data_IF_234844444721
#
_entry.id   IF_234844444721
#
_cell.length_a   1.000
_cell.length_b   1.000
_cell.length_c   1.000
_cell.angle_alpha   90.00
_cell.angle_beta   90.00
_cell.angle_gamma   90.00
#
_symmetry.space_group_name_H-M   'P 1'
#
loop_
_entity.id
_entity.type
_entity.pdbx_description
1 polymer ?
#
# COMPACT_ATOMS: atom_id res chain seq x y z
N UNK A 1 36.85 34.29 -55.85
CA UNK A 1 36.16 35.54 -57.31
C UNK A 1 34.48 35.24 -56.69
N UNK A 2 34.06 36.60 -56.43
CA UNK A 2 32.79 37.08 -56.45
C UNK A 2 31.67 36.07 -55.94
N UNK A 3 31.26 36.51 -54.89
CA UNK A 3 30.10 37.12 -54.36
C UNK A 3 29.11 38.00 -55.00
N UNK A 4 28.05 37.21 -54.50
CA UNK A 4 26.64 37.82 -55.09
C UNK A 4 25.69 38.36 -53.65
N UNK A 5 25.74 39.49 -53.39
CA UNK A 5 24.25 39.91 -52.45
C UNK A 5 23.46 39.86 -52.92
N UNK A 6 22.05 39.62 -52.66
CA UNK A 6 20.84 40.30 -52.94
C UNK A 6 19.88 40.72 -51.90
N UNK A 7 19.79 41.83 -51.97
CA UNK A 7 18.99 42.49 -50.70
C UNK A 7 18.07 42.81 -51.85
N UNK A 8 16.51 41.97 -51.17
CA UNK A 8 15.25 42.37 -51.25
C UNK A 8 14.54 42.73 -50.27
N UNK A 9 14.52 44.19 -50.62
CA UNK A 9 13.58 45.06 -49.79
C UNK A 9 12.58 44.65 -50.30
N UNK A 10 11.04 44.66 -48.75
CA UNK A 10 9.73 44.72 -48.85
C UNK A 10 9.36 45.48 -48.00
N UNK A 11 8.32 46.43 -48.83
CA UNK A 11 7.67 47.52 -48.82
C UNK A 11 6.43 47.35 -47.52
N UNK A 12 6.67 47.98 -46.46
CA UNK A 12 5.27 47.98 -45.51
C UNK A 12 4.30 48.99 -46.42
N UNK A 13 2.77 48.10 -46.71
CA UNK A 13 1.84 48.33 -46.87
C UNK A 13 1.19 48.54 -45.63
N UNK A 14 0.43 50.54 -45.38
CA UNK A 14 -0.12 50.81 -44.06
C UNK A 14 -1.22 50.12 -44.07
N UNK A 15 -2.04 49.54 -44.16
CA UNK A 15 -3.66 49.70 -43.88
C UNK A 15 -4.11 50.05 -42.75
N UNK A 16 -4.99 51.33 -42.70
CA UNK A 16 -5.51 51.71 -41.80
C UNK A 16 -7.38 51.42 -41.35
N UNK A 17 -7.09 50.14 -41.08
CA UNK A 17 -8.52 50.01 -40.65
C UNK A 17 -9.38 50.55 -39.56
N UNK A 18 -10.21 51.60 -39.65
CA UNK A 18 -10.66 51.64 -38.52
C UNK A 18 -11.36 50.44 -37.69
N UNK A 19 -11.13 50.33 -36.86
CA UNK A 19 -12.29 49.63 -35.70
C UNK A 19 -13.37 50.05 -34.88
N UNK A 20 -14.16 50.37 -35.86
CA UNK A 20 -14.93 50.80 -34.74
C UNK A 20 -15.48 49.91 -33.36
N UNK A 21 -15.78 50.52 -32.24
CA UNK A 21 -15.61 49.72 -30.86
C UNK A 21 -16.92 49.79 -30.85
N UNK A 22 -17.69 48.45 -30.06
CA UNK A 22 -19.17 48.97 -30.03
C UNK A 22 -18.96 49.43 -28.77
N UNK A 23 -19.70 50.76 -28.60
CA UNK A 23 -20.41 51.11 -27.26
C UNK A 23 -20.32 49.47 -26.13
N UNK A 24 -19.84 49.73 -25.01
CA UNK A 24 -19.72 49.04 -23.61
C UNK A 24 -21.03 49.50 -22.99
N UNK A 25 -21.95 48.75 -23.19
CA UNK A 25 -23.43 49.17 -22.11
C UNK A 25 -22.62 48.67 -20.39
N UNK A 26 -23.17 49.95 -19.81
CA UNK A 26 -22.89 49.72 -18.76
C UNK A 26 -23.29 48.75 -17.56
N UNK A 27 -22.71 47.96 -17.59
CA UNK A 27 -23.08 46.98 -16.17
C UNK A 27 -23.37 47.54 -14.92
N UNK A 28 -25.17 47.53 -15.11
CA UNK A 28 -25.72 47.95 -13.79
C UNK A 28 -25.45 46.88 -13.02
N UNK A 29 -24.69 47.42 -11.86
CA UNK A 29 -24.52 46.56 -10.71
C UNK A 29 -25.82 45.99 -9.83
N UNK A 30 -25.69 45.11 -9.55
CA UNK A 30 -27.02 44.64 -8.84
C UNK A 30 -26.03 44.42 -7.52
N UNK A 31 -26.37 45.12 -6.57
CA UNK A 31 -25.70 44.76 -5.17
C UNK A 31 -26.17 43.32 -4.86
N UNK A 32 -24.89 42.63 -4.13
CA UNK A 32 -25.25 40.95 -3.37
C UNK A 32 -26.59 41.31 -2.35
N UNK A 33 -27.56 40.47 -2.79
CA UNK A 33 -28.45 39.99 -1.83
C UNK A 33 -27.62 39.40 -0.56
N UNK A 34 -28.25 40.10 0.41
CA UNK A 34 -27.95 39.28 1.81
C UNK A 34 -28.22 38.36 1.89
N UNK A 35 -27.72 37.21 1.63
CA UNK A 35 -28.12 35.61 1.85
C UNK A 35 -28.41 35.64 3.67
N UNK A 36 -29.62 35.53 3.61
CA UNK A 36 -29.95 35.27 5.12
C UNK A 36 -29.34 34.03 5.57
N UNK A 37 -28.75 33.89 6.79
CA UNK A 37 -27.76 33.31 7.90
C UNK A 37 -28.80 32.65 7.58
N UNK A 38 -28.52 31.43 6.95
CA UNK A 38 -28.87 29.57 7.28
C UNK A 38 -28.27 29.10 8.83
N UNK A 39 -29.12 29.02 9.71
CA UNK A 39 -28.57 28.55 11.13
C UNK A 39 -27.73 26.98 10.49
N UNK A 40 -26.40 27.28 11.01
CA UNK A 40 -25.73 25.98 10.65
C UNK A 40 -26.45 25.15 10.99
N UNK A 41 -26.36 23.99 10.90
CA UNK A 41 -26.71 22.65 11.39
C UNK A 41 -26.17 21.92 12.57
N UNK A 42 -26.32 22.09 13.63
CA UNK A 42 -25.47 21.78 14.84
C UNK A 42 -24.38 20.43 14.52
N UNK A 43 -23.56 20.81 14.47
CA UNK A 43 -22.09 19.60 14.49
C UNK A 43 -22.46 19.11 15.44
N UNK A 44 -22.62 17.30 14.49
CA UNK A 44 -22.84 16.51 15.26
C UNK A 44 -21.85 16.19 16.09
N UNK A 45 -22.63 15.89 17.73
CA UNK A 45 -22.09 15.58 18.48
C UNK A 45 -21.28 14.56 18.71
N UNK A 46 -19.37 14.54 19.28
CA UNK A 46 -18.86 13.45 19.53
C UNK A 46 -19.44 12.35 19.98
N UNK A 47 -19.64 10.95 18.78
CA UNK A 47 -20.28 9.54 19.73
C UNK A 47 -19.27 9.14 20.66
N UNK A 48 -19.49 9.00 22.13
CA UNK A 48 -19.01 8.40 22.71
C UNK A 48 -18.30 7.04 22.22
N UNK A 49 -17.35 6.62 22.02
CA UNK A 49 -16.47 5.38 21.93
C UNK A 49 -16.93 4.23 22.14
N UNK A 50 -17.62 3.48 22.06
CA UNK A 50 -17.59 2.21 22.69
C UNK A 50 -16.71 1.25 22.07
N UNK A 51 -16.27 0.83 23.24
CA UNK A 51 -15.32 -0.51 23.20
C UNK A 51 -15.42 -1.21 24.24
N UNK A 52 -15.62 -2.28 24.12
CA UNK A 52 -15.98 -3.71 24.97
C UNK A 52 -14.68 -4.46 25.27
N UNK A 53 -14.86 -4.61 26.40
CA UNK A 53 -13.83 -5.28 27.43
C UNK A 53 -13.28 -6.61 26.36
N UNK A 54 -11.85 -6.42 26.18
CA UNK A 54 -11.24 -7.53 25.59
C UNK A 54 -11.24 -8.87 26.81
N UNK A 55 -11.44 -10.12 26.70
CA UNK A 55 -11.05 -11.15 27.68
C UNK A 55 -9.81 -11.04 27.19
N UNK A 56 -8.99 -11.54 28.49
CA UNK A 56 -7.37 -11.62 28.89
C UNK A 56 -7.28 -12.85 28.03
N UNK A 57 -8.00 -13.96 27.80
CA UNK A 57 -7.50 -15.49 27.65
C UNK A 57 -7.70 -15.38 25.56
N UNK A 58 -7.79 -14.34 24.85
CA UNK A 58 -7.96 -14.65 23.41
C UNK A 58 -6.69 -14.73 23.04
N UNK A 59 -6.69 -15.59 21.65
CA UNK A 59 -5.73 -15.76 21.20
C UNK A 59 -4.78 -14.22 20.91
N UNK A 60 -3.28 -14.12 20.57
CA UNK A 60 -2.96 -13.27 19.83
C UNK A 60 -2.40 -13.95 18.88
N UNK A 61 -2.56 -12.99 17.66
CA UNK A 61 -1.86 -13.12 16.42
C UNK A 61 -0.74 -13.27 16.24
N UNK A 62 -0.41 -14.45 15.40
CA UNK A 62 0.37 -14.99 14.84
C UNK A 62 0.35 -14.68 13.17
N UNK A 63 1.24 -14.80 12.60
CA UNK A 63 1.32 -14.81 10.78
C UNK A 63 0.99 -16.03 10.59
N UNK A 64 1.24 -17.23 10.89
CA UNK A 64 0.00 -18.42 10.53
C UNK A 64 -1.33 -19.02 11.19
N UNK A 65 -1.64 -18.08 12.25
CA UNK A 65 -2.81 -18.01 12.77
C UNK A 65 -3.67 -17.07 13.34
N UNK A 66 -4.66 -16.67 12.61
CA UNK A 66 -5.45 -15.49 12.88
C UNK A 66 -6.90 -16.21 13.31
N UNK A 67 -7.31 -15.95 14.26
CA UNK A 67 -8.81 -16.46 14.72
C UNK A 67 -10.16 -15.94 13.58
N UNK A 68 -10.95 -16.55 13.53
CA UNK A 68 -11.99 -16.51 12.51
C UNK A 68 -12.91 -15.35 13.24
N UNK A 69 -13.62 -14.78 12.25
CA UNK A 69 -14.69 -13.89 12.15
C UNK A 69 -14.15 -12.22 12.19
N UNK A 70 -13.15 -12.10 11.35
CA UNK A 70 -12.42 -10.79 10.93
C UNK A 70 -13.05 -10.90 9.07
N UNK A 71 -13.55 -9.77 9.22
CA UNK A 71 -13.79 -9.11 7.83
C UNK A 71 -13.05 -9.29 6.64
N UNK A 72 -12.92 -9.70 5.67
CA UNK A 72 -12.34 -9.79 4.48
C UNK A 72 -12.11 -8.58 3.87
N UNK A 73 -10.35 -8.18 3.23
CA UNK A 73 -10.59 -7.03 2.89
C UNK A 73 -11.30 -6.82 1.52
N UNK A 74 -12.44 -6.21 1.50
CA UNK A 74 -13.19 -6.06 0.00
C UNK A 74 -12.81 -4.83 -0.87
N UNK A 75 -11.14 -4.46 -0.95
CA UNK A 75 -10.35 -3.59 -1.51
C UNK A 75 -9.23 -4.52 -1.69
N UNK A 76 -9.30 -5.43 -2.08
CA UNK A 76 -7.66 -6.54 -1.94
C UNK A 76 -7.29 -6.29 -3.50
N UNK A 77 -7.82 -5.73 -4.33
CA UNK A 77 -7.07 -5.10 -5.34
C UNK A 77 -6.51 -3.63 -5.82
N UNK A 78 -6.98 -3.07 -4.73
CA UNK A 78 -7.24 -1.38 -5.17
C UNK A 78 -5.73 -1.81 -4.80
N UNK A 79 -4.90 -0.75 -5.30
CA UNK A 79 -3.39 0.38 -5.65
C UNK A 79 -3.28 1.98 -5.06
N UNK A 80 -4.35 1.65 -3.89
CA UNK A 80 -4.74 3.30 -3.72
C UNK A 80 -3.19 3.37 -2.36
N UNK A 81 -2.29 4.37 -2.43
CA UNK A 81 -1.16 4.30 -1.33
C UNK A 81 -1.57 4.49 -0.15
N UNK A 82 -1.18 3.74 0.72
CA UNK A 82 -1.84 4.35 2.62
C UNK A 82 -0.23 4.93 2.71
N UNK A 83 -1.07 6.10 3.67
CA UNK A 83 0.20 6.87 4.04
C UNK A 83 0.66 6.32 5.47
N UNK A 84 -0.04 5.43 6.29
CA UNK A 84 0.00 5.49 7.43
C UNK A 84 -0.19 4.00 8.04
N UNK A 85 0.84 3.91 9.21
CA UNK A 85 0.81 2.25 9.73
C UNK A 85 0.51 2.34 11.20
N UNK A 86 0.16 1.52 11.62
CA UNK A 86 -0.06 1.30 13.12
C UNK A 86 1.68 0.33 13.83
N UNK A 87 1.47 0.97 14.70
CA UNK A 87 2.96 0.09 15.59
C UNK A 87 2.35 0.26 16.88
N UNK A 88 1.85 -1.32 17.47
CA UNK A 88 1.27 -1.44 18.45
C UNK A 88 2.69 -1.46 20.02
N UNK A 89 2.21 -0.29 20.60
CA UNK A 89 3.14 -0.58 22.10
C UNK A 89 3.22 -1.35 22.89
N UNK A 90 1.77 -2.72 23.04
CA UNK A 90 1.88 -3.82 23.38
C UNK A 90 0.76 -4.48 22.61
N UNK A 91 0.47 -5.55 23.57
CA UNK A 91 -0.79 -6.94 22.51
C UNK A 91 -2.37 -5.63 22.95
N UNK A 92 -2.54 -5.62 22.07
CA UNK A 92 -3.59 -4.41 21.60
C UNK A 92 -4.65 -5.45 20.83
N UNK A 93 -6.05 -5.83 21.74
CA UNK A 93 -7.09 -5.72 21.63
C UNK A 93 -7.94 -5.72 19.79
N UNK A 94 -7.95 -6.32 18.87
CA UNK A 94 -8.71 -6.18 18.23
C UNK A 94 -10.06 -6.84 17.49
N UNK A 95 -11.09 -6.19 16.79
CA UNK A 95 -11.82 -5.74 17.09
C UNK A 95 -12.60 -6.55 15.45
N UNK A 96 -14.20 -7.17 15.24
CA UNK A 96 -14.29 -8.03 14.14
C UNK A 96 -15.22 -6.54 13.30
N UNK A 97 -15.46 -5.43 13.71
CA UNK A 97 -16.03 -4.19 13.70
C UNK A 97 -15.80 -3.01 14.22
N UNK A 98 -16.31 -1.73 14.02
CA UNK A 98 -15.99 -0.39 14.87
C UNK A 98 -17.46 -1.07 16.10
N UNK A 99 -16.80 -0.82 17.66
CA UNK A 99 -17.92 -1.31 18.33
C UNK A 99 -18.32 -2.76 18.53
N UNK A 100 -17.48 -3.54 17.75
CA UNK A 100 -18.23 -4.77 17.44
C UNK A 100 -17.41 -5.95 18.75
N UNK A 101 -17.22 -7.15 18.27
CA UNK A 101 -16.81 -8.27 19.40
C UNK A 101 -15.54 -8.26 19.09
N UNK A 102 -13.91 -8.08 20.56
CA UNK A 102 -12.97 -8.32 20.46
C UNK A 102 -12.52 -9.82 19.89
N UNK A 103 -11.55 -9.93 19.38
CA UNK A 103 -11.38 -11.21 18.24
C UNK A 103 -10.14 -12.08 18.81
N UNK A 104 -9.38 -11.33 19.09
CA UNK A 104 -7.89 -11.31 19.36
C UNK A 104 -6.65 -10.15 19.46
N UNK A 105 -5.56 -10.68 20.16
CA UNK A 105 -4.70 -9.74 20.13
C UNK A 105 -3.63 -9.63 18.85
N UNK A 106 -3.33 -8.85 18.69
CA UNK A 106 -2.02 -7.62 17.83
C UNK A 106 -0.96 -7.71 18.67
N UNK A 107 -0.31 -8.28 18.61
CA UNK A 107 1.33 -8.08 19.35
C UNK A 107 2.17 -6.56 18.81
N UNK A 108 3.07 -5.98 19.79
CA UNK A 108 4.06 -5.46 19.33
C UNK A 108 5.08 -5.86 18.40
N UNK A 109 5.36 -7.31 18.50
CA UNK A 109 6.58 -8.05 17.98
C UNK A 109 6.07 -9.39 17.66
N UNK A 110 6.16 -10.08 16.49
CA UNK A 110 6.14 -11.24 15.68
C UNK A 110 7.64 -11.70 15.29
N UNK A 111 7.45 -13.00 16.40
CA UNK A 111 8.60 -13.80 16.03
C UNK A 111 10.17 -12.90 16.27
N UNK A 112 9.50 -11.83 17.49
CA UNK A 112 10.97 -10.89 17.31
C UNK A 112 11.23 -9.66 16.68
N UNK A 113 10.41 -9.94 15.67
CA UNK A 113 10.10 -8.50 14.52
C UNK A 113 9.22 -7.34 15.07
N UNK A 114 9.53 -6.29 15.24
CA UNK A 114 8.05 -5.09 15.37
C UNK A 114 6.88 -5.29 14.50
N UNK A 115 6.41 -5.00 15.03
CA UNK A 115 4.72 -5.09 13.98
C UNK A 115 4.44 -3.77 13.60
N UNK A 116 4.25 -3.55 12.10
CA UNK A 116 4.16 -2.26 11.67
C UNK A 116 2.87 -2.12 10.62
N UNK A 117 1.56 -2.45 10.93
CA UNK A 117 0.22 -3.00 9.88
C UNK A 117 -0.59 -1.51 9.63
N UNK A 118 -0.63 -1.27 8.05
CA UNK A 118 -1.02 -0.42 7.09
C UNK A 118 -2.67 -0.28 7.96
N UNK A 119 -2.81 1.31 7.92
CA UNK A 119 -4.34 1.56 8.21
C UNK A 119 -5.24 1.52 6.92
N UNK A 120 -5.75 0.75 6.88
CA UNK A 120 -6.92 1.08 5.13
C UNK A 120 -8.07 1.98 5.91
N UNK A 121 -8.71 2.14 6.73
CA UNK A 121 -9.44 2.87 7.13
C UNK A 121 -9.80 3.40 8.14
N UNK A 122 -10.32 4.48 8.55
CA UNK A 122 -10.90 4.96 9.54
C UNK A 122 -12.45 5.66 9.62
N UNK A 123 -13.24 5.02 11.26
CA UNK A 123 -14.43 5.00 10.96
C UNK A 123 -14.84 5.23 12.51
N UNK A 124 -15.76 6.75 13.00
CA UNK A 124 -16.14 6.52 13.83
C UNK A 124 -15.32 6.62 15.25
N UNK A 125 -14.12 7.05 15.30
CA UNK A 125 -12.97 6.96 16.09
C UNK A 125 -12.30 5.64 16.37
N UNK A 126 -12.24 4.73 15.30
CA UNK A 126 -11.74 3.62 15.48
C UNK A 126 -10.69 3.70 13.88
N UNK A 127 -9.66 2.39 13.64
CA UNK A 127 -9.06 2.29 12.54
C UNK A 127 -9.23 0.93 12.17
N UNK A 128 -9.34 0.79 11.12
CA UNK A 128 -8.76 -0.11 9.98
C UNK A 128 -7.49 -0.93 9.92
N UNK A 129 -7.18 -2.18 9.58
CA UNK A 129 -5.45 -2.33 9.70
C UNK A 129 -6.04 -3.69 8.48
N UNK A 130 -4.72 -4.16 8.10
CA UNK A 130 -4.56 -5.12 7.68
C UNK A 130 -3.94 -6.06 8.38
N UNK A 131 -4.11 -7.52 8.84
CA UNK A 131 -3.79 -8.24 9.86
C UNK A 131 -2.78 -9.41 9.11
N UNK A 132 -1.49 -9.55 9.95
CA UNK A 132 -0.62 -10.42 8.94
C UNK A 132 -1.15 -11.56 9.48
N UNK A 133 -1.96 -12.06 8.69
CA UNK A 133 -2.35 -13.14 8.35
C UNK A 133 -2.50 -14.08 7.05
N UNK A 134 -3.13 -15.34 7.12
CA UNK A 134 -3.54 -16.07 6.04
C UNK A 134 -4.18 -15.46 5.33
N UNK A 135 -5.98 -14.95 5.61
CA UNK A 135 -6.98 -14.75 4.84
C UNK A 135 -6.63 -13.56 4.47
N UNK A 136 -6.21 -12.85 4.48
CA UNK A 136 -5.52 -10.89 4.61
C UNK A 136 -7.22 -10.37 5.15
N UNK A 137 -7.08 -10.90 6.32
CA UNK A 137 -8.24 -9.72 6.93
C UNK A 137 -8.06 -8.56 7.37
N UNK A 138 -8.96 -7.78 7.94
CA UNK A 138 -8.77 -6.77 8.76
C UNK A 138 -9.59 -6.83 9.94
N UNK A 139 -8.62 -5.65 11.08
CA UNK A 139 -8.92 -6.12 12.06
C UNK A 139 -9.33 -4.08 12.23
N UNK A 140 -10.31 -4.18 13.63
CA UNK A 140 -10.53 -3.07 13.91
C UNK A 140 -9.98 -2.70 15.06
N UNK A 141 -9.43 -1.30 15.56
CA UNK A 141 -8.69 -1.07 16.05
C UNK A 141 -9.04 0.47 17.36
N UNK A 142 -9.46 0.99 17.82
CA UNK A 142 -9.52 1.98 19.14
C UNK A 142 -8.36 2.90 18.71
N UNK A 143 -8.92 4.18 17.59
CA UNK A 143 -8.03 5.04 17.54
C UNK A 143 -7.17 5.87 18.37
N UNK A 144 -6.93 5.23 19.57
CA UNK A 144 -6.72 6.61 20.21
C UNK A 144 -5.59 6.24 21.31
N UNK A 145 -5.48 5.20 21.66
CA UNK A 145 -4.69 4.72 22.43
C UNK A 145 -3.85 3.10 21.94
N UNK A 146 -2.75 2.72 22.61
CA UNK A 146 -2.11 1.71 22.43
C UNK A 146 -1.29 1.51 21.73
N UNK A 147 -0.84 2.27 21.11
CA UNK A 147 -0.01 2.11 19.25
C UNK A 147 0.40 3.92 19.19
N UNK A 148 1.62 3.40 18.36
CA UNK A 148 1.79 4.90 17.87
C UNK A 148 2.31 5.06 16.01
N UNK A 149 1.52 5.80 15.45
CA UNK A 149 1.23 6.04 13.75
C UNK A 149 3.24 6.10 13.19
N UNK A 150 3.18 5.32 12.02
CA UNK A 150 3.93 5.53 11.45
C UNK A 150 3.51 5.81 10.28
N UNK A 151 4.73 6.81 9.78
CA UNK A 151 4.33 7.18 8.26
C UNK A 151 4.96 6.34 7.41
N UNK A 152 4.00 6.02 5.83
CA UNK A 152 4.56 5.64 5.21
C UNK A 152 4.39 6.20 3.71
N UNK A 153 5.52 5.58 2.74
CA UNK A 153 5.36 6.80 1.78
C UNK A 153 6.29 5.81 0.75
N UNK A 154 6.19 4.52 1.02
CA UNK A 154 6.48 3.38 0.20
C UNK A 154 5.56 2.82 -0.57
N UNK A 155 5.38 1.63 -1.36
CA UNK A 155 4.07 0.84 -1.67
C UNK A 155 4.84 0.26 -2.66
N UNK A 156 4.54 -0.64 -2.78
CA UNK A 156 4.96 -2.16 -3.89
C UNK A 156 3.97 -3.27 -4.88
N UNK A 157 3.75 -3.18 -6.26
CA UNK A 157 2.69 -3.24 -7.11
C UNK A 157 3.06 -4.38 -7.58
N UNK A 158 2.62 -5.59 -7.58
CA UNK A 158 3.34 -6.91 -8.30
C UNK A 158 2.17 -7.02 -9.68
N UNK A 159 2.01 -6.88 -10.71
CA UNK A 159 1.10 -7.54 -11.61
C UNK A 159 2.09 -9.05 -12.10
N UNK A 160 1.41 -9.77 -11.66
CA UNK A 160 1.78 -11.30 -11.43
C UNK A 160 1.71 -11.85 -12.81
N UNK A 161 0.98 -11.70 -13.75
CA UNK A 161 0.37 -12.23 -15.50
C UNK A 161 1.97 -11.57 -16.21
N UNK A 162 1.94 -10.11 -15.68
CA UNK A 162 3.35 -9.56 -16.04
C UNK A 162 4.32 -9.47 -15.53
N UNK A 163 4.73 -10.92 -14.33
CA UNK A 163 5.78 -10.59 -13.69
C UNK A 163 6.61 -9.37 -13.52
N UNK A 164 5.86 -8.16 -13.36
CA UNK A 164 6.19 -7.25 -13.29
C UNK A 164 6.34 -6.40 -11.62
N UNK A 165 7.29 -6.10 -10.96
CA UNK A 165 7.04 -5.57 -9.66
C UNK A 165 7.43 -3.99 -9.71
N UNK A 166 7.08 -3.10 -9.67
CA UNK A 166 6.49 -1.56 -9.41
C UNK A 166 6.73 -1.44 -7.77
N UNK A 167 8.18 -0.37 -7.56
CA UNK A 167 7.98 0.51 -6.47
C UNK A 167 7.69 2.16 -6.42
N UNK A 168 6.43 2.59 -5.96
CA UNK A 168 6.25 4.02 -6.09
C UNK A 168 6.61 4.38 -4.62
N UNK A 169 6.70 5.90 -4.57
CA UNK A 169 7.54 6.54 -3.72
C UNK A 169 6.49 7.84 -3.23
N UNK A 170 5.66 7.82 -2.27
CA UNK A 170 4.84 9.27 -2.19
C UNK A 170 4.10 9.07 -3.90
N UNK A 171 3.41 8.01 -4.61
CA UNK A 171 2.60 8.03 -5.26
C UNK A 171 3.68 7.92 -6.85
N UNK A 172 5.14 8.59 -6.69
CA UNK A 172 6.01 8.62 -7.96
C UNK A 172 6.46 7.26 -8.25
N UNK A 173 6.84 7.05 -9.49
CA UNK A 173 7.56 6.07 -9.96
C UNK A 173 8.63 5.95 -9.69
N UNK A 174 9.25 4.86 -8.82
CA UNK A 174 10.82 4.95 -8.34
C UNK A 174 11.43 3.91 -9.12
N UNK A 175 11.15 2.78 -9.50
CA UNK A 175 11.82 1.65 -10.09
C UNK A 175 10.76 0.57 -10.85
N UNK A 176 11.02 0.01 -11.53
CA UNK A 176 10.31 -1.41 -12.22
C UNK A 176 11.22 -2.63 -12.35
N UNK A 177 11.01 -3.74 -11.65
CA UNK A 177 11.82 -5.06 -12.15
C UNK A 177 11.15 -6.14 -13.04
N UNK A 178 11.44 -6.67 -13.92
CA UNK A 178 10.64 -7.81 -13.92
C UNK A 178 11.51 -9.05 -12.86
N UNK A 179 10.45 -9.94 -12.41
CA UNK A 179 10.65 -10.64 -11.27
C UNK A 179 10.22 -11.77 -11.68
N UNK A 180 10.38 -13.10 -10.84
CA UNK A 180 9.61 -14.61 -11.23
C UNK A 180 8.72 -14.31 -9.76
N UNK A 181 7.58 -15.29 -10.23
CA UNK A 181 6.50 -15.36 -9.32
C UNK A 181 5.99 -16.66 -8.94
N UNK A 182 4.86 -17.25 -7.85
CA UNK A 182 4.82 -18.57 -7.59
C UNK A 182 4.41 -19.24 -8.84
N UNK A 183 4.94 -20.76 -9.11
CA UNK A 183 4.39 -21.42 -10.17
C UNK A 183 2.47 -21.57 -9.72
N UNK A 184 1.88 -22.73 -10.83
CA UNK A 184 0.80 -22.73 -10.92
C UNK A 184 -0.01 -23.41 -9.40
N UNK A 185 0.87 -24.21 -8.81
CA UNK A 185 0.42 -25.10 -7.92
C UNK A 185 0.71 -24.62 -6.47
N UNK A 186 1.67 -23.51 -6.71
CA UNK A 186 1.97 -22.42 -5.31
C UNK A 186 2.28 -21.02 -5.71
N UNK A 187 0.62 -20.27 -6.46
CA UNK A 187 0.63 -19.03 -6.94
C UNK A 187 1.39 -17.96 -5.86
N UNK A 188 1.78 -16.78 -6.26
CA UNK A 188 2.27 -15.69 -5.21
C UNK A 188 0.48 -15.18 -5.16
N UNK A 189 -0.03 -15.15 -3.20
CA UNK A 189 -1.36 -14.82 -3.22
C UNK A 189 -1.74 -13.43 -3.80
N UNK A 190 -2.90 -13.37 -4.17
CA UNK A 190 -3.54 -11.96 -4.88
C UNK A 190 -4.09 -11.08 -3.77
N UNK A 191 -4.00 -10.35 -3.76
CA UNK A 191 -4.61 -9.03 -2.98
C UNK A 191 -3.75 -7.99 -2.26
N UNK A 192 -4.42 -7.33 -1.07
CA UNK A 192 -3.36 -6.51 -0.56
C UNK A 192 -2.79 -7.21 0.73
N UNK A 193 -1.24 -7.11 0.56
CA UNK A 193 -0.19 -7.33 1.77
C UNK A 193 0.57 -6.08 2.06
N UNK A 194 1.34 -6.33 2.62
CA UNK A 194 2.35 -5.58 3.67
C UNK A 194 4.00 -5.93 4.19
N UNK A 195 4.96 -5.32 3.79
CA UNK A 195 5.91 -5.84 4.65
C UNK A 195 5.90 -6.10 6.07
N UNK A 196 5.90 -6.92 6.39
CA UNK A 196 5.66 -7.70 7.70
C UNK A 196 7.30 -7.26 8.34
N UNK A 197 8.59 -7.55 7.89
CA UNK A 197 9.43 -7.48 8.29
C UNK A 197 11.33 -7.81 7.80
N UNK A 198 12.13 -8.27 7.72
CA UNK A 198 12.75 -8.99 7.58
C UNK A 198 13.12 -9.86 8.33
N UNK A 199 14.24 -10.73 7.06
CA UNK A 199 14.47 -12.37 8.05
C UNK A 199 15.82 -12.54 7.38
N UNK A 200 16.88 -12.75 8.09
CA UNK A 200 17.80 -13.47 7.39
C UNK A 200 17.61 -14.52 6.32
N UNK A 201 18.80 -14.94 5.30
CA UNK A 201 18.21 -16.26 4.41
C UNK A 201 19.80 -16.76 4.63
N UNK A 202 19.47 -18.33 4.42
CA UNK A 202 20.88 -18.66 4.62
C UNK A 202 20.85 -19.66 2.72
N UNK A 203 21.86 -19.62 2.34
CA UNK A 203 22.20 -20.00 1.36
C UNK A 203 22.53 -19.46 -0.29
N UNK A 204 23.49 -19.86 -0.96
CA UNK A 204 24.10 -19.06 -2.07
C UNK A 204 23.16 -18.50 -2.77
N UNK A 205 21.70 -18.81 -2.90
CA UNK A 205 20.35 -18.45 -3.96
C UNK A 205 19.96 -17.55 -3.68
N UNK A 206 20.09 -16.82 -2.55
CA UNK A 206 19.94 -15.65 -1.84
C UNK A 206 21.24 -14.47 -2.06
N UNK A 207 22.14 -14.90 -2.05
CA UNK A 207 23.56 -13.71 -1.83
C UNK A 207 23.39 -13.40 -1.10
N UNK A 208 23.75 -13.98 -0.03
CA UNK A 208 23.48 -13.21 0.98
C UNK A 208 23.12 -12.35 1.82
N UNK A 209 21.78 -11.96 1.24
CA UNK A 209 20.53 -10.69 1.23
C UNK A 209 19.35 -11.15 1.76
N UNK A 210 19.30 -10.26 3.26
CA UNK A 210 17.61 -10.42 3.56
C UNK A 210 16.55 -10.91 2.81
N UNK A 211 15.46 -11.23 3.30
CA UNK A 211 14.49 -11.57 2.31
C UNK A 211 13.97 -10.44 3.16
N UNK A 212 12.53 -9.50 2.59
CA UNK A 212 11.44 -9.04 3.01
C UNK A 212 10.31 -9.96 3.42
N UNK A 213 9.67 -9.79 4.26
CA UNK A 213 8.24 -10.84 4.65
C UNK A 213 7.44 -10.40 4.39
N UNK A 214 6.59 -11.40 3.67
CA UNK A 214 5.51 -10.29 3.32
C UNK A 214 3.68 -10.93 4.90
N UNK A 215 3.07 -10.09 5.12
CA UNK A 215 2.04 -10.27 5.68
C UNK A 215 0.60 -11.59 5.59
N UNK A 216 1.84 -12.31 4.27
CA UNK A 216 0.52 -12.73 3.71
C UNK A 216 1.48 -14.38 3.28
N UNK A 217 0.61 -15.44 3.56
CA UNK A 217 1.45 -17.40 3.58
C UNK A 217 0.52 -17.28 1.97
N UNK A 218 1.40 -18.94 1.48
CA UNK A 218 0.70 -19.52 0.20
C UNK A 218 -0.65 -19.72 0.70
N UNK A 219 -1.73 -19.61 0.15
CA UNK A 219 -2.83 -20.63 0.24
C UNK A 219 -2.75 -21.72 0.05
N UNK A 220 -1.88 -22.48 -1.30
CA UNK A 220 -1.72 -23.97 -1.71
C UNK A 220 -0.92 -24.37 -0.90
N UNK A 221 -0.49 -24.63 0.90
CA UNK A 221 0.76 -24.02 1.78
C UNK A 221 1.18 -26.10 1.48
N UNK A 222 0.11 -26.86 1.11
CA UNK A 222 0.31 -28.59 0.97
C UNK A 222 1.03 -28.97 0.09
N UNK A 223 1.11 -28.03 -0.93
CA UNK A 223 1.91 -28.29 -2.81
C UNK A 223 3.29 -28.02 -2.06
N UNK A 224 3.64 -27.13 -0.48
CA UNK A 224 4.91 -27.30 -0.31
C UNK A 224 5.91 -28.12 0.14
N UNK A 225 7.11 -28.25 0.03
CA UNK A 225 7.93 -29.35 0.71
C UNK A 225 7.66 -29.32 2.32
N UNK A 226 7.56 -29.85 3.06
CA UNK A 226 7.17 -29.87 4.53
C UNK A 226 8.27 -29.16 5.20
N UNK A 227 9.36 -28.40 4.30
CA UNK A 227 10.19 -27.67 5.68
C UNK A 227 9.93 -25.80 5.13
N UNK A 228 8.73 -26.12 4.01
CA UNK A 228 8.41 -24.54 3.60
C UNK A 228 7.13 -24.16 3.58
N UNK A 229 6.29 -25.27 4.55
CA UNK A 229 5.04 -25.17 4.79
C UNK A 229 4.08 -24.10 5.90
N UNK A 230 5.24 -23.89 6.81
CA UNK A 230 5.16 -22.97 7.70
C UNK A 230 5.76 -21.44 6.88
N UNK A 231 6.31 -21.35 6.07
CA UNK A 231 6.62 -20.62 5.57
C UNK A 231 5.64 -18.95 4.93
N UNK A 232 6.28 -18.00 5.40
CA UNK A 232 5.43 -16.72 4.42
C UNK A 232 6.21 -16.34 3.04
N UNK A 233 5.36 -16.19 2.32
CA UNK A 233 5.14 -15.36 1.03
C UNK A 233 6.48 -14.27 1.65
N UNK A 234 7.55 -14.00 0.82
CA UNK A 234 8.93 -13.31 0.95
C UNK A 234 8.91 -12.42 -0.68
N UNK A 235 9.89 -11.04 -0.44
CA UNK A 235 10.24 -10.57 -1.61
C UNK A 235 12.08 -10.81 -1.23
N UNK A 236 12.38 -11.90 -2.13
CA UNK A 236 14.23 -12.06 -2.47
C UNK A 236 14.59 -12.22 -3.07
N UNK A 237 15.91 -12.12 -2.71
CA UNK A 237 17.00 -12.57 -4.34
C UNK A 237 17.39 -13.50 -4.81
N UNK A 238 17.43 -13.59 -6.30
CA UNK A 238 17.56 -15.14 -7.06
C UNK A 238 18.99 -14.93 -7.79
N UNK A 239 19.12 -15.78 -7.83
CA UNK A 239 20.90 -16.09 -8.70
C UNK A 239 20.83 -16.47 -9.84
N UNK A 240 19.84 -17.17 -10.28
CA UNK A 240 19.22 -17.48 -12.07
C UNK A 240 18.66 -16.57 -12.82
N UNK A 241 18.99 -15.76 -13.44
CA UNK A 241 18.67 -14.79 -14.39
C UNK A 241 17.32 -15.16 -15.06
N UNK A 242 17.40 -16.51 -16.13
CA UNK A 242 16.46 -17.09 -16.77
C UNK A 242 15.09 -17.46 -15.72
N UNK A 243 14.80 -17.00 -14.32
CA UNK A 243 14.06 -17.79 -13.72
C UNK A 243 13.09 -16.55 -14.06
N UNK A 244 13.64 -15.04 -14.25
CA UNK A 244 12.71 -13.83 -14.42
C UNK A 244 12.02 -13.93 -15.31
N UNK A 245 10.50 -12.98 -15.29
CA UNK A 245 9.67 -13.53 -16.44
C UNK A 245 9.10 -14.76 -16.19
N UNK A 246 9.03 -15.65 -15.10
CA UNK A 246 8.55 -16.86 -15.40
C UNK A 246 7.70 -17.09 -14.14
N UNK A 247 6.51 -18.10 -13.89
CA UNK A 247 6.09 -18.62 -12.46
C UNK A 247 6.51 -19.88 -12.42
N UNK A 248 7.64 -19.71 -11.33
CA UNK A 248 8.31 -20.80 -11.01
C UNK A 248 9.10 -21.16 -9.61
N UNK A 249 8.39 -20.19 -8.60
CA UNK A 249 8.97 -20.32 -7.51
C UNK A 249 7.38 -20.68 -6.02
N UNK A 250 7.66 -20.77 -5.54
CA UNK A 250 7.04 -21.37 -4.18
C UNK A 250 5.58 -20.45 -3.75
N UNK A 251 5.73 -19.90 -4.45
CA UNK A 251 4.93 -18.27 -3.95
C UNK A 251 5.38 -17.27 -4.13
N UNK A 252 6.88 -17.45 -3.10
CA UNK A 252 7.53 -16.25 -3.23
C UNK A 252 7.60 -15.05 -4.74
N UNK A 253 8.26 -14.04 -4.42
CA UNK A 253 8.71 -13.05 -5.27
C UNK A 253 10.24 -12.76 -5.38
N UNK A 254 10.86 -13.77 -6.97
CA UNK A 254 12.48 -13.67 -6.90
C UNK A 254 12.66 -12.27 -7.46
N UNK A 255 13.30 -11.43 -7.39
CA UNK A 255 13.73 -10.50 -7.75
C UNK A 255 15.43 -10.22 -8.39
N UNK A 256 15.65 -9.31 -8.78
CA UNK A 256 17.10 -9.52 -9.11
C UNK A 256 18.16 -8.86 -8.08
N UNK A 257 19.32 -9.37 -8.00
CA UNK A 257 20.00 -9.36 -6.61
C UNK A 257 20.39 -7.50 -6.53
N UNK A 258 20.44 -6.94 -7.27
CA UNK A 258 20.30 -5.35 -7.48
C UNK A 258 19.13 -4.70 -6.66
N UNK A 259 17.95 -5.64 -7.92
CA UNK A 259 16.97 -4.95 -7.05
C UNK A 259 16.29 -5.05 -5.39
N UNK A 260 17.13 -6.26 -5.10
CA UNK A 260 16.37 -6.78 -3.32
C UNK A 260 17.34 -5.39 -2.73
N UNK A 261 18.70 -5.36 -3.06
CA UNK A 261 19.71 -4.55 -2.61
C UNK A 261 19.05 -2.60 -2.31
N UNK A 262 18.36 -2.81 -3.24
CA UNK A 262 17.58 -1.93 -3.88
C UNK A 262 16.21 -1.72 -1.84
N UNK A 263 15.40 -2.57 -2.34
CA UNK A 263 14.14 -2.52 -1.88
C UNK A 263 14.87 -2.48 -0.11
N UNK A 264 16.09 -3.78 -0.03
CA UNK A 264 16.37 -4.04 1.71
C UNK A 264 16.84 -2.18 1.89
N UNK A 265 16.81 -1.64 1.27
CA UNK A 265 17.78 -0.08 1.40
C UNK A 265 16.44 0.67 1.99
N UNK A 266 15.17 0.68 1.33
CA UNK A 266 14.11 1.91 0.76
C UNK A 266 13.26 1.26 1.44
N UNK A 267 12.96 0.13 1.54
CA UNK A 267 11.44 -0.46 2.43
C UNK A 267 10.91 -0.58 3.62
N UNK A 268 10.37 -0.06 4.23
CA UNK A 268 10.33 -0.07 5.45
C UNK A 268 9.51 -1.20 5.60
N UNK A 269 9.08 -1.68 7.09
CA UNK A 269 8.24 -2.45 7.78
C UNK A 269 6.68 -1.65 7.46
N UNK A 270 5.52 -2.21 7.25
CA UNK A 270 4.46 -1.59 7.31
C UNK A 270 4.52 -1.25 5.89
N UNK A 271 4.82 -0.72 4.99
CA UNK A 271 5.00 -0.49 3.42
C UNK A 271 3.90 -1.59 2.67
N UNK A 272 2.80 -1.17 2.16
CA UNK A 272 2.10 -2.23 1.32
C UNK A 272 2.47 -2.68 -0.15
N UNK A 273 1.77 -3.51 -0.09
CA UNK A 273 1.90 -4.55 -1.23
C UNK A 273 0.65 -5.35 -2.16
N UNK A 274 0.62 -4.71 -3.09
CA UNK A 274 -0.33 -5.26 -3.66
C UNK A 274 -0.22 -6.05 -5.25
N UNK A 275 -0.60 -7.09 -5.08
CA UNK A 275 -0.80 -8.42 -5.87
C UNK A 275 -1.80 -8.35 -6.36
N UNK A 276 -1.55 -7.68 -8.05
CA UNK A 276 -2.78 -8.29 -8.92
C UNK A 276 -2.06 -9.37 -10.05
N UNK A 277 -3.34 -9.49 -10.98
CA UNK A 277 -3.37 -10.59 -11.90
C UNK A 277 -2.72 -10.36 -12.99
#
# INVERSE_FOLDING_TARGET
MFVGLLVLALGAMVVAGRLMWPATRAATWVAPQQVADVPSAPSPRPTKLVVHPAPGNLPVIDYLHVPGGFPADTQSSSTEALTEGLHPTGNLAVYDAPGGKPRAFLPSRISGVEVTVPIVARQSGWVAVLLPSVDRRLGWLPGQAGWAARPLHDQLVLRRGAHELTWLRDGVLQKTWTVATGAAQTPTPLGRTFVLGRTTTDGAVYAGLDALVLGSVPEEREALAPGLRNGHTAIHSWYRTSAFGHSVSNGCIRVPQAGQRTLLHEIAAGTLVTVLD
#
